data_IF_936216406366
#
_entry.id   IF_936216406366
#
_cell.length_a   1.000
_cell.length_b   1.000
_cell.length_c   1.000
_cell.angle_alpha   90.00
_cell.angle_beta   90.00
_cell.angle_gamma   90.00
#
_symmetry.space_group_name_H-M   'P 1'
#
loop_
_entity.id
_entity.type
_entity.pdbx_description
1 polymer ?
#
# COMPACT_ATOMS: atom_id res chain seq x y z
N UNK A 1 17.95 -7.16 -16.50
CA UNK A 1 17.39 -8.30 -15.93
C UNK A 1 17.08 -7.12 -14.97
N UNK A 2 15.35 -7.43 -14.68
CA UNK A 2 14.91 -6.62 -13.51
C UNK A 2 14.47 -8.17 -12.41
N UNK A 3 15.14 -8.02 -11.27
CA UNK A 3 14.81 -8.75 -9.78
C UNK A 3 13.31 -8.53 -9.70
N UNK A 4 12.49 -10.06 -9.98
CA UNK A 4 11.45 -10.03 -9.60
C UNK A 4 11.35 -10.36 -7.90
N UNK A 5 10.80 -9.51 -6.60
CA UNK A 5 10.55 -9.72 -5.62
C UNK A 5 9.46 -9.71 -5.12
N UNK A 6 9.28 -10.85 -4.81
CA UNK A 6 7.57 -11.49 -4.42
C UNK A 6 7.07 -11.06 -2.90
N UNK A 7 6.12 -10.29 -2.76
CA UNK A 7 5.59 -9.36 -1.28
C UNK A 7 4.27 -10.83 -1.05
N UNK A 8 5.31 -12.03 -0.08
CA UNK A 8 4.97 -12.52 0.84
C UNK A 8 5.80 -12.31 2.43
N UNK A 9 4.91 -11.95 3.34
CA UNK A 9 5.30 -11.14 4.64
C UNK A 9 4.19 -12.22 5.76
N UNK A 10 4.51 -13.33 5.96
CA UNK A 10 3.41 -13.88 6.69
C UNK A 10 3.72 -13.51 8.18
N UNK A 11 4.19 -12.56 8.35
CA UNK A 11 4.37 -12.07 10.20
C UNK A 11 3.64 -10.40 9.92
N UNK A 12 3.59 -9.72 8.72
CA UNK A 12 2.82 -8.85 8.14
C UNK A 12 1.14 -9.29 8.34
N UNK A 13 1.21 -10.39 7.48
CA UNK A 13 -0.24 -10.73 7.48
C UNK A 13 -0.60 -11.17 9.05
N UNK A 14 -0.10 -11.62 9.82
CA UNK A 14 -0.38 -11.80 11.29
C UNK A 14 -0.73 -10.25 12.16
N UNK A 15 -0.30 -9.20 11.62
CA UNK A 15 0.08 -8.25 12.56
C UNK A 15 -0.72 -6.72 12.41
N UNK A 16 -1.70 -6.87 10.47
CA UNK A 16 -2.42 -5.90 10.59
C UNK A 16 -3.43 -6.61 10.91
N UNK A 17 -4.66 -5.66 11.56
CA UNK A 17 -5.72 -5.93 11.67
C UNK A 17 -6.66 -5.36 10.43
N UNK A 18 -7.87 -5.52 10.18
CA UNK A 18 -8.73 -5.37 9.58
C UNK A 18 -9.06 -3.60 9.59
N UNK A 19 -8.93 -2.87 10.69
CA UNK A 19 -8.83 -1.77 10.37
C UNK A 19 -8.04 -1.09 10.09
N UNK A 20 -6.61 -1.81 10.13
CA UNK A 20 -5.16 -1.26 9.68
C UNK A 20 -4.95 -1.48 8.21
N UNK A 21 -5.42 -2.56 7.95
CA UNK A 21 -5.92 -2.61 6.31
C UNK A 21 -6.70 -1.76 5.69
N UNK A 22 -7.84 -1.15 6.04
CA UNK A 22 -8.34 -0.01 5.68
C UNK A 22 -7.48 0.96 5.42
N UNK A 23 -7.05 1.58 6.77
CA UNK A 23 -6.17 2.66 6.51
C UNK A 23 -5.14 2.58 5.83
N UNK A 24 -4.71 1.54 5.62
CA UNK A 24 -3.40 1.72 4.76
C UNK A 24 -3.73 1.76 3.12
N UNK A 25 -4.85 0.86 2.88
CA UNK A 25 -5.62 1.27 1.20
C UNK A 25 -6.22 2.83 1.14
N UNK A 26 -6.79 3.52 2.17
CA UNK A 26 -6.90 4.74 2.20
C UNK A 26 -5.90 5.72 2.39
N UNK A 27 -4.59 5.60 3.01
CA UNK A 27 -3.92 6.49 2.61
C UNK A 27 -2.65 5.83 1.35
N UNK A 28 -2.81 4.89 0.56
CA UNK A 28 -2.34 4.62 -0.34
C UNK A 28 -2.90 5.19 -1.28
N UNK A 29 -4.44 5.61 -1.47
CA UNK A 29 -4.64 6.16 -2.71
C UNK A 29 -5.06 7.37 -2.53
N UNK A 30 -4.49 7.93 -1.07
CA UNK A 30 -4.74 9.34 -0.99
C UNK A 30 -3.07 9.65 -1.18
N UNK A 31 -1.90 9.14 -1.32
CA UNK A 31 -0.50 9.12 -1.74
C UNK A 31 -1.10 9.19 -3.25
N UNK A 32 -1.85 8.91 -4.10
CA UNK A 32 -1.66 8.15 -5.28
C UNK A 32 -2.60 9.42 -5.63
N UNK A 33 -3.83 9.61 -5.12
CA UNK A 33 -4.12 11.00 -5.52
C UNK A 33 -3.16 12.75 -5.50
N UNK A 34 -2.63 12.60 -4.28
CA UNK A 34 -1.73 13.75 -4.02
C UNK A 34 -0.93 13.86 -5.23
N UNK A 35 0.00 12.74 -5.60
CA UNK A 35 0.82 12.65 -6.57
C UNK A 35 0.08 13.61 -8.28
N UNK A 36 -1.05 13.59 -8.46
CA UNK A 36 -1.68 14.33 -9.13
C UNK A 36 -1.36 14.13 -10.60
N UNK A 37 -0.25 13.03 -10.76
CA UNK A 37 -0.25 13.02 -12.36
C UNK A 37 -0.89 12.00 -12.95
N UNK A 38 -2.14 11.06 -12.72
CA UNK A 38 -2.78 10.04 -12.65
C UNK A 38 -4.18 10.16 -12.69
N UNK A 39 -5.08 10.11 -13.31
CA UNK A 39 -6.59 10.00 -13.05
C UNK A 39 -6.74 8.63 -11.93
N UNK A 40 -8.14 8.54 -11.32
CA UNK A 40 -8.42 8.06 -10.23
C UNK A 40 -9.04 6.54 -10.89
N UNK A 41 -9.53 6.83 -12.09
CA UNK A 41 -9.67 5.44 -12.84
C UNK A 41 -8.31 4.93 -13.37
N UNK A 42 -7.18 5.19 -13.36
CA UNK A 42 -5.87 4.80 -14.02
C UNK A 42 -5.41 4.37 -12.61
N UNK A 43 -5.78 4.64 -11.66
CA UNK A 43 -5.41 3.97 -10.17
C UNK A 43 -6.35 2.66 -9.83
N UNK A 44 -7.45 2.82 -10.10
CA UNK A 44 -8.53 1.62 -9.61
C UNK A 44 -8.32 0.69 -11.06
N UNK A 45 -7.54 0.91 -12.22
CA UNK A 45 -7.47 -0.18 -12.97
C UNK A 45 -5.77 -0.76 -12.92
N UNK A 46 -4.84 -0.18 -12.39
CA UNK A 46 -3.84 -0.71 -11.69
C UNK A 46 -4.00 -2.05 -10.26
N UNK A 47 -4.63 -0.77 -9.66
CA UNK A 47 -5.24 -1.78 -8.27
C UNK A 47 -6.20 -3.19 -8.86
N UNK A 48 -6.85 -3.02 -9.43
CA UNK A 48 -7.36 -4.22 -9.79
C UNK A 48 -6.55 -5.25 -10.51
N UNK A 49 -5.47 -5.01 -11.49
CA UNK A 49 -4.33 -5.46 -11.59
C UNK A 49 -4.06 -6.28 -10.68
N UNK A 50 -3.32 -5.46 -10.11
CA UNK A 50 -2.48 -5.90 -8.66
C UNK A 50 -3.23 -7.04 -8.05
N UNK A 51 -4.51 -7.12 -8.16
CA UNK A 51 -5.33 -7.91 -7.05
C UNK A 51 -5.33 -9.30 -7.60
N UNK A 52 -5.28 -9.31 -8.98
CA UNK A 52 -5.49 -10.13 -10.18
C UNK A 52 -4.56 -11.00 -10.41
N UNK A 53 -3.07 -10.46 -10.58
CA UNK A 53 -2.20 -10.76 -10.64
C UNK A 53 -0.86 -10.83 -10.24
N UNK A 54 -0.75 -9.66 -9.10
CA UNK A 54 -0.16 -9.37 -8.06
C UNK A 54 1.12 -8.33 -8.77
N UNK A 55 0.58 -8.26 -10.36
CA UNK A 55 1.72 -6.90 -10.98
C UNK A 55 1.46 -5.71 -11.10
N UNK A 56 2.65 -4.69 -11.27
CA UNK A 56 1.83 -3.02 -11.25
C UNK A 56 3.00 -2.80 -12.48
N UNK A 57 2.40 -1.95 -12.95
CA UNK A 57 3.59 -0.75 -14.09
C UNK A 57 3.69 0.24 -13.33
N UNK A 58 3.28 0.95 -12.08
CA UNK A 58 3.72 1.84 -11.43
C UNK A 58 4.98 1.43 -10.94
N UNK A 59 6.31 2.26 -10.90
CA UNK A 59 7.17 1.33 -10.83
C UNK A 59 6.92 2.43 -9.09
N UNK A 60 6.74 3.43 -8.75
CA UNK A 60 6.47 4.12 -7.72
C UNK A 60 5.14 3.43 -6.23
N UNK A 61 4.49 2.51 -7.23
CA UNK A 61 3.47 1.48 -6.40
C UNK A 61 4.07 0.80 -5.23
N UNK A 62 5.07 0.10 -4.94
CA UNK A 62 6.16 -0.32 -4.07
C UNK A 62 6.16 0.20 -3.31
N UNK A 63 6.98 1.54 -2.93
CA UNK A 63 6.97 2.49 -2.45
C UNK A 63 6.10 3.41 -1.64
N UNK A 64 5.11 3.91 -2.26
CA UNK A 64 3.84 4.16 -2.11
C UNK A 64 3.21 3.59 -0.90
N UNK A 65 2.76 2.16 -0.82
CA UNK A 65 2.43 1.19 -0.32
C UNK A 65 3.08 1.32 0.90
N UNK A 66 4.21 0.75 0.78
CA UNK A 66 5.19 0.76 2.30
C UNK A 66 5.22 2.01 3.21
N UNK A 67 5.04 3.52 2.61
CA UNK A 67 4.82 4.56 3.21
C UNK A 67 3.67 4.52 3.75
N UNK A 68 2.65 4.05 2.91
CA UNK A 68 1.18 4.29 3.74
C UNK A 68 0.95 3.32 4.94
N UNK A 69 1.77 2.05 4.94
CA UNK A 69 1.93 1.18 6.22
C UNK A 69 2.71 1.87 7.23
N UNK A 70 4.16 2.09 6.77
CA UNK A 70 4.80 3.03 8.07
C UNK A 70 3.81 4.10 8.92
N UNK A 71 3.44 4.85 7.88
CA UNK A 71 2.24 6.03 8.32
C UNK A 71 1.27 5.75 8.74
N UNK A 72 0.53 4.71 8.95
CA UNK A 72 -0.44 3.69 9.83
C UNK A 72 -0.09 2.95 11.07
N UNK A 73 0.90 1.94 10.80
CA UNK A 73 1.63 1.30 11.77
C UNK A 73 2.37 1.96 13.13
N UNK A 74 2.74 3.27 12.03
CA UNK A 74 3.99 3.84 13.24
C UNK A 74 2.86 4.70 14.35
N UNK A 75 1.93 5.12 13.41
CA UNK A 75 0.78 6.22 14.16
C UNK A 75 0.31 5.37 15.28
N UNK A 76 0.40 4.05 15.34
CA UNK A 76 0.10 2.78 16.12
C UNK A 76 0.38 2.72 17.69
N UNK A 77 1.76 2.60 17.13
CA UNK A 77 2.82 2.63 18.19
C UNK A 77 2.74 3.61 19.09
N UNK A 78 3.03 4.66 18.82
CA UNK A 78 3.25 6.01 19.38
C UNK A 78 1.17 6.29 20.36
N UNK A 79 0.54 5.71 19.97
CA UNK A 79 -0.65 5.61 20.74
C UNK A 79 -0.58 4.72 21.86
N UNK A 80 0.16 3.80 21.81
CA UNK A 80 0.21 2.51 22.79
C UNK A 80 1.49 2.62 23.68
N UNK A 81 1.90 3.81 23.17
CA UNK A 81 2.91 4.03 24.22
C UNK A 81 2.73 5.39 25.10
N UNK A 82 1.58 5.86 25.26
CA UNK A 82 1.03 6.76 25.98
C UNK A 82 -0.14 6.39 26.89
#
# INVERSE_FOLDING_TARGET
>A
MARESRLVDPAFEQTVTLRDAYRIMEKFVDNYRVRGDTPLSDFLFLYATVLQNGLTTDPAAAGDFLEAVRAVLDARHDKRAR
#
